data_IF_260681753141
#
_entry.id   IF_260681753141
#
_cell.length_a   1.000
_cell.length_b   1.000
_cell.length_c   1.000
_cell.angle_alpha   90.00
_cell.angle_beta   90.00
_cell.angle_gamma   90.00
#
_symmetry.space_group_name_H-M   'P 1'
#
loop_
_entity.id
_entity.type
_entity.pdbx_description
1 polymer ?
#
# COMPACT_ATOMS: atom_id res chain seq x y z
N UNK A 1 -4.41 -9.81 18.29
CA UNK A 1 -5.94 -9.58 19.25
C UNK A 1 -5.95 -8.66 20.28
N UNK A 2 -5.17 -8.14 20.88
CA UNK A 2 -4.97 -6.96 22.02
C UNK A 2 -5.88 -6.10 21.48
N UNK A 3 -6.27 -5.01 20.51
CA UNK A 3 -7.22 -3.73 20.32
C UNK A 3 -8.13 -4.37 20.38
N UNK A 4 -8.58 -5.84 19.74
CA UNK A 4 -10.01 -6.48 19.51
C UNK A 4 -10.16 -6.45 20.85
N UNK A 5 -9.53 -6.84 21.79
CA UNK A 5 -10.02 -7.26 23.05
C UNK A 5 -10.35 -5.81 24.33
N UNK A 6 -9.67 -5.13 23.84
CA UNK A 6 -9.80 -3.77 24.57
C UNK A 6 -11.39 -3.41 24.27
N UNK A 7 -11.71 -3.65 22.98
CA UNK A 7 -13.07 -3.29 22.23
C UNK A 7 -12.89 -2.12 22.00
N UNK A 8 -11.90 -1.82 21.44
CA UNK A 8 -11.15 -0.82 20.12
C UNK A 8 -11.50 -0.87 18.96
N UNK A 9 -12.45 -0.03 18.27
CA UNK A 9 -12.85 -0.53 17.13
C UNK A 9 -11.80 -0.52 15.62
N UNK A 10 -11.68 -1.68 14.75
CA UNK A 10 -10.43 -1.70 13.90
C UNK A 10 -11.37 -1.28 12.79
N UNK A 11 -10.37 0.00 12.06
CA UNK A 11 -10.47 0.40 10.51
C UNK A 11 -9.75 -0.03 9.60
N UNK A 12 -10.30 -0.83 8.61
CA UNK A 12 -9.48 -0.39 7.85
C UNK A 12 -8.86 0.29 6.87
N UNK A 13 -8.39 0.81 5.98
CA UNK A 13 -7.74 1.77 4.96
C UNK A 13 -7.07 1.05 3.91
N UNK A 14 -7.44 1.43 2.38
CA UNK A 14 -6.53 0.89 1.44
C UNK A 14 -6.63 2.24 0.78
N UNK A 15 -5.76 2.18 -0.68
CA UNK A 15 -6.08 2.23 -1.70
C UNK A 15 -6.67 1.49 -2.96
N UNK A 16 -7.65 2.19 -4.15
CA UNK A 16 -7.57 0.99 -5.00
C UNK A 16 -7.93 2.08 -6.63
N UNK A 17 -7.63 1.03 -7.66
CA UNK A 17 -8.02 2.08 -8.70
C UNK A 17 -9.48 1.27 -9.38
N UNK A 18 -10.31 2.21 -10.52
CA UNK A 18 -10.97 1.13 -11.55
C UNK A 18 -10.81 2.09 -12.61
N UNK A 19 -10.31 1.52 -13.59
CA UNK A 19 -10.51 2.06 -15.21
C UNK A 19 -11.67 2.12 -16.17
N UNK A 20 -11.80 3.40 -16.50
CA UNK A 20 -13.02 4.05 -16.72
C UNK A 20 -13.90 3.07 -18.30
N UNK A 21 -12.82 2.13 -18.72
CA UNK A 21 -13.04 0.84 -19.30
C UNK A 21 -13.25 -0.74 -18.49
N UNK A 22 -13.41 -0.55 -17.73
CA UNK A 22 -13.47 -1.37 -16.75
C UNK A 22 -14.78 -2.21 -17.10
N UNK A 23 -15.11 -3.27 -17.89
CA UNK A 23 -16.31 -4.14 -18.10
C UNK A 23 -15.88 -5.72 -18.32
N UNK A 24 -17.29 -6.24 -18.10
CA UNK A 24 -17.40 -7.31 -17.38
C UNK A 24 -16.84 -8.11 -18.81
N UNK A 25 -16.83 -9.77 -18.91
CA UNK A 25 -16.38 -10.39 -19.77
C UNK A 25 -17.35 -10.87 -20.96
N UNK A 26 -18.18 -11.01 -20.53
CA UNK A 26 -20.27 -11.44 -21.17
C UNK A 26 -20.93 -10.06 -21.51
N UNK A 27 -20.64 -10.21 -22.98
CA UNK A 27 -22.11 -8.98 -23.53
C UNK A 27 -22.85 -10.04 -24.59
N UNK A 28 -24.03 -10.29 -23.99
CA UNK A 28 -25.03 -11.27 -24.92
C UNK A 28 -25.08 -10.23 -25.93
N UNK A 29 -24.48 -10.73 -27.22
CA UNK A 29 -25.35 -9.91 -28.42
C UNK A 29 -26.52 -10.64 -29.31
N UNK A 30 -27.41 -9.84 -29.49
CA UNK A 30 -28.82 -10.39 -30.00
C UNK A 30 -28.83 -10.58 -31.45
N UNK A 31 -27.58 -10.94 -32.08
CA UNK A 31 -27.02 -11.18 -33.22
C UNK A 31 -27.03 -9.60 -34.42
N UNK A 32 -27.61 -8.55 -33.58
CA UNK A 32 -26.96 -7.09 -34.49
C UNK A 32 -25.57 -6.72 -34.03
N UNK A 33 -25.01 -5.92 -35.12
CA UNK A 33 -23.64 -5.71 -35.10
C UNK A 33 -22.69 -4.79 -34.16
N UNK A 34 -24.66 -4.44 -33.12
CA UNK A 34 -24.15 -4.02 -32.11
C UNK A 34 -23.57 -4.09 -30.69
N UNK A 35 -22.80 -4.85 -30.75
CA UNK A 35 -21.18 -5.66 -30.17
C UNK A 35 -20.98 -4.30 -29.26
N UNK A 36 -21.49 -4.74 -27.81
CA UNK A 36 -19.82 -3.41 -27.15
C UNK A 36 -18.40 -3.93 -27.86
N UNK A 37 -18.06 -2.96 -28.14
CA UNK A 37 -16.56 -3.45 -29.03
C UNK A 37 -15.93 -1.97 -27.52
N UNK A 38 -14.93 -3.53 -26.72
CA UNK A 38 -14.09 -2.68 -25.63
C UNK A 38 -13.38 -1.47 -26.65
N UNK A 39 -13.25 -0.33 -25.75
CA UNK A 39 -12.54 0.84 -26.14
C UNK A 39 -11.14 -0.11 -26.29
N UNK A 40 -10.35 0.29 -27.34
CA UNK A 40 -8.52 -0.45 -27.33
C UNK A 40 -7.77 0.48 -26.57
N UNK A 41 -8.27 1.62 -26.36
CA UNK A 41 -7.46 3.00 -25.41
C UNK A 41 -7.76 2.16 -24.13
N UNK A 42 -6.69 2.08 -23.30
CA UNK A 42 -6.94 2.20 -22.02
C UNK A 42 -7.12 3.30 -21.38
N UNK A 43 -8.51 3.52 -20.39
CA UNK A 43 -9.24 4.14 -20.13
C UNK A 43 -9.06 5.34 -18.83
N UNK A 44 -9.63 6.44 -18.73
CA UNK A 44 -8.79 7.53 -17.34
C UNK A 44 -9.12 6.31 -16.04
N UNK A 45 -8.15 6.26 -14.91
CA UNK A 45 -7.97 5.61 -13.93
C UNK A 45 -8.95 6.58 -12.93
N UNK A 46 -9.80 6.01 -12.51
CA UNK A 46 -10.32 6.57 -11.00
C UNK A 46 -9.63 5.91 -9.89
N UNK A 47 -8.76 6.65 -9.07
CA UNK A 47 -8.51 6.42 -7.78
C UNK A 47 -9.63 6.56 -6.53
N UNK A 48 -9.85 5.43 -5.96
CA UNK A 48 -10.36 5.17 -4.69
C UNK A 48 -9.95 5.06 -3.80
N UNK A 49 -10.24 5.61 -2.59
CA UNK A 49 -9.54 5.84 -1.44
C UNK A 49 -10.66 5.84 -0.44
N UNK A 50 -10.59 4.72 0.48
CA UNK A 50 -11.72 4.66 1.90
C UNK A 50 -11.18 3.56 2.47
N UNK A 51 -12.37 3.70 3.88
CA UNK A 51 -12.12 3.25 4.81
C UNK A 51 -13.28 2.00 5.51
N UNK A 52 -13.16 1.48 6.06
CA UNK A 52 -14.13 0.90 6.65
C UNK A 52 -13.96 -0.29 7.61
N UNK A 53 -14.92 -0.14 8.39
CA UNK A 53 -15.13 -1.51 9.91
C UNK A 53 -15.93 -2.53 10.07
N UNK A 54 -16.24 -3.20 10.92
CA UNK A 54 -17.45 -4.28 10.84
C UNK A 54 -18.96 -3.44 10.71
N UNK A 55 -18.75 -2.24 11.08
CA UNK A 55 -19.73 -1.65 11.05
C UNK A 55 -20.16 -0.81 9.67
N UNK A 56 -19.52 -0.85 8.60
CA UNK A 56 -19.48 -0.50 7.31
C UNK A 56 -18.03 0.57 6.84
N UNK A 57 -18.55 0.97 5.68
CA UNK A 57 -17.47 2.12 5.43
C UNK A 57 -18.06 3.27 5.94
N UNK A 58 -16.47 3.70 6.59
CA UNK A 58 -16.50 5.35 7.65
C UNK A 58 -17.46 6.48 6.69
N UNK A 59 -18.48 6.98 7.26
CA UNK A 59 -19.18 7.67 6.50
C UNK A 59 -18.46 8.95 5.99
N UNK A 60 -18.57 9.66 4.82
CA UNK A 60 -18.09 10.86 4.64
C UNK A 60 -16.66 10.93 4.27
N UNK A 61 -16.07 9.83 4.52
CA UNK A 61 -14.74 9.36 3.91
C UNK A 61 -14.20 8.28 2.50
N UNK A 62 -15.39 8.71 1.75
CA UNK A 62 -14.84 8.11 0.25
C UNK A 62 -14.53 8.99 -0.58
N UNK A 63 -13.01 8.89 -0.97
CA UNK A 63 -12.26 10.21 -1.78
C UNK A 63 -12.12 9.11 -3.44
N UNK A 64 -12.64 9.69 -4.08
CA UNK A 64 -12.62 9.88 -5.23
C UNK A 64 -11.92 10.82 -6.17
N UNK A 65 -11.04 10.49 -6.94
CA UNK A 65 -10.67 11.44 -8.18
C UNK A 65 -10.19 10.98 -9.22
N UNK A 66 -9.70 11.30 -10.36
CA UNK A 66 -9.06 11.37 -11.69
C UNK A 66 -7.40 11.16 -11.76
N UNK A 67 -7.05 10.19 -12.04
CA UNK A 67 -5.32 9.90 -11.96
C UNK A 67 -4.71 10.73 -13.04
N UNK A 68 -3.99 11.26 -12.71
CA UNK A 68 -2.81 12.42 -13.48
C UNK A 68 -4.03 13.24 -13.64
N UNK A 69 -5.28 13.70 -13.78
CA UNK A 69 -5.79 15.29 -13.61
C UNK A 69 -5.04 16.34 -12.99
N UNK A 70 -5.15 17.39 -13.42
CA UNK A 70 -4.34 18.82 -12.74
C UNK A 70 -5.80 19.82 -12.14
N UNK A 71 -6.59 19.17 -12.21
CA UNK A 71 -7.87 19.83 -12.08
C UNK A 71 -8.46 19.57 -10.82
N UNK A 72 -8.32 20.03 -9.34
CA UNK A 72 -8.76 19.74 -8.04
C UNK A 72 -8.32 19.83 -6.94
N UNK A 73 -8.65 19.42 -5.84
CA UNK A 73 -7.70 19.15 -5.06
C UNK A 73 -6.78 18.18 -4.46
N UNK A 74 -7.05 17.13 -5.20
CA UNK A 74 -5.71 15.57 -5.48
C UNK A 74 -5.46 16.24 -6.77
N UNK A 75 -4.04 16.47 -6.66
CA UNK A 75 -3.06 16.39 -7.83
C UNK A 75 -2.33 14.65 -7.64
N UNK A 76 -2.27 14.07 -9.24
CA UNK A 76 -1.44 12.59 -9.76
C UNK A 76 -2.25 11.91 -9.17
N UNK A 77 -0.94 10.85 -8.57
CA UNK A 77 -1.28 9.57 -7.94
C UNK A 77 -1.52 9.87 -6.29
N UNK A 78 -2.01 9.07 -5.60
CA UNK A 78 -1.85 9.07 -4.07
C UNK A 78 -0.29 9.12 -3.50
N UNK A 79 -0.24 9.82 -2.95
CA UNK A 79 1.30 9.93 -2.10
C UNK A 79 1.15 11.26 -0.20
N UNK A 80 1.94 11.37 0.15
CA UNK A 80 2.01 11.36 1.63
C UNK A 80 1.20 12.60 1.92
N UNK A 81 1.13 13.78 0.86
CA UNK A 81 0.24 15.25 1.09
C UNK A 81 -1.07 15.08 1.02
N UNK A 82 -1.34 14.21 0.11
CA UNK A 82 -2.83 13.65 -0.65
C UNK A 82 -2.87 12.73 0.33
N UNK A 83 -2.96 11.99 1.02
CA UNK A 83 -3.14 11.05 2.07
C UNK A 83 -3.33 11.45 2.95
N UNK A 84 -2.61 12.50 3.74
CA UNK A 84 -2.49 13.04 5.08
C UNK A 84 -3.90 14.29 5.05
N UNK A 85 -4.11 14.81 3.71
CA UNK A 85 -5.26 15.94 3.85
C UNK A 85 -6.57 15.09 3.93
N UNK A 86 -6.35 13.91 2.81
CA UNK A 86 -7.69 13.13 3.37
C UNK A 86 -7.81 12.79 4.88
N UNK A 87 -7.06 12.08 5.39
CA UNK A 87 -7.01 11.59 6.73
C UNK A 87 -7.12 12.75 7.39
N UNK A 88 -6.82 13.87 7.73
CA UNK A 88 -6.96 15.03 8.62
C UNK A 88 -8.82 15.66 8.08
N UNK A 89 -9.23 15.84 7.06
CA UNK A 89 -10.32 16.71 6.72
C UNK A 89 -11.34 15.53 6.31
N UNK A 90 -11.21 14.04 6.06
CA UNK A 90 -12.30 13.10 5.61
C UNK A 90 -12.50 11.67 6.62
N UNK A 91 -11.41 11.72 7.22
CA UNK A 91 -11.09 10.32 7.90
C UNK A 91 -11.48 10.49 9.15
N UNK A 92 -10.45 11.13 9.82
CA UNK A 92 -10.60 11.53 11.39
C UNK A 92 -11.74 12.14 11.87
N UNK A 93 -12.28 12.76 11.10
CA UNK A 93 -13.59 13.96 11.92
C UNK A 93 -14.69 12.55 11.72
N UNK A 94 -14.29 11.81 11.01
CA UNK A 94 -15.64 10.46 10.86
C UNK A 94 -15.33 9.41 11.58
N UNK A 95 -14.29 9.12 12.45
CA UNK A 95 -13.93 7.83 13.06
C UNK A 95 -14.77 7.66 14.52
N UNK A 96 -14.91 6.80 14.83
CA UNK A 96 -15.23 6.24 15.77
C UNK A 96 -14.07 6.36 17.08
N UNK A 97 -14.68 7.23 18.20
CA UNK A 97 -13.86 7.60 19.31
C UNK A 97 -12.72 5.82 19.18
N UNK A 98 -11.41 6.25 20.19
CA UNK A 98 -10.51 5.35 20.22
C UNK A 98 -10.21 4.47 18.99
N UNK A 99 -10.43 4.71 17.70
CA UNK A 99 -10.17 3.65 16.63
C UNK A 99 -8.95 3.31 16.60
N UNK A 100 -8.42 1.97 16.15
CA UNK A 100 -7.24 1.89 15.41
C UNK A 100 -7.48 1.72 13.93
N UNK A 101 -6.16 2.64 13.56
CA UNK A 101 -6.29 2.67 11.97
C UNK A 101 -5.13 1.54 11.34
N UNK A 102 -5.86 0.67 11.11
CA UNK A 102 -5.06 -0.82 9.98
C UNK A 102 -4.68 0.13 8.37
N UNK A 103 -3.52 0.25 8.18
CA UNK A 103 -2.52 0.48 6.56
C UNK A 103 -1.75 -0.68 6.30
N UNK A 104 -1.71 -0.58 5.49
CA UNK A 104 -0.58 -1.18 4.91
C UNK A 104 1.02 -0.55 4.62
N UNK A 105 2.13 -0.86 4.03
CA UNK A 105 3.41 -0.87 4.21
C UNK A 105 3.68 0.25 2.83
N UNK A 106 2.72 1.04 2.59
CA UNK A 106 2.83 1.84 1.49
C UNK A 106 3.78 2.95 2.03
N UNK A 107 4.67 3.20 1.23
CA UNK A 107 5.74 4.03 1.87
C UNK A 107 5.46 5.55 2.26
N UNK A 108 4.70 6.43 1.71
CA UNK A 108 4.17 7.81 2.05
C UNK A 108 2.92 7.02 3.61
N UNK A 109 2.35 5.60 3.88
CA UNK A 109 2.36 5.64 5.31
C UNK A 109 3.49 5.50 6.38
N UNK A 110 4.01 5.40 5.67
CA UNK A 110 5.75 5.28 6.53
C UNK A 110 6.83 6.25 6.35
N UNK A 111 5.71 7.53 6.07
CA UNK A 111 6.84 8.78 6.53
C UNK A 111 7.52 8.66 7.53
N UNK A 112 8.79 8.86 8.07
CA UNK A 112 9.44 8.93 9.43
C UNK A 112 8.83 10.51 9.86
N UNK A 113 8.27 11.24 10.78
CA UNK A 113 8.33 11.84 11.31
C UNK A 113 9.53 12.93 11.87
N UNK A 114 10.74 12.40 12.29
CA UNK A 114 11.46 12.30 13.11
C UNK A 114 13.16 11.42 12.49
N UNK A 115 13.39 11.37 11.20
CA UNK A 115 14.09 10.55 10.74
C UNK A 115 15.74 10.44 11.56
N UNK A 116 16.00 9.05 11.68
CA UNK A 116 17.55 8.94 12.05
C UNK A 116 18.42 9.67 11.25
N UNK A 117 20.08 9.51 11.61
CA UNK A 117 21.07 10.80 10.50
C UNK A 117 21.66 9.22 10.31
N UNK A 118 21.77 9.64 8.92
CA UNK A 118 22.46 8.61 8.10
C UNK A 118 24.32 8.75 8.37
N UNK A 119 24.99 7.66 7.47
CA UNK A 119 26.44 7.97 7.31
C UNK A 119 26.92 9.35 7.32
N UNK A 120 26.28 9.51 6.33
CA UNK A 120 26.64 10.71 5.49
C UNK A 120 26.45 12.13 6.15
N UNK A 121 25.56 12.04 7.15
CA UNK A 121 25.23 13.43 8.09
C UNK A 121 26.71 13.99 9.31
N UNK A 122 26.33 14.83 9.53
CA UNK A 122 27.50 15.70 9.69
C UNK A 122 27.18 14.87 11.61
N UNK A 123 29.13 14.91 11.59
CA UNK A 123 28.79 14.06 13.83
C UNK A 123 27.98 15.41 14.31
N UNK A 124 27.90 16.42 14.53
CA UNK A 124 27.13 17.43 15.43
C UNK A 124 25.75 16.86 15.49
N UNK A 125 24.86 16.51 14.13
CA UNK A 125 23.66 16.39 13.77
C UNK A 125 23.33 14.69 14.39
N UNK A 126 24.48 13.87 14.34
CA UNK A 126 24.60 12.28 14.87
C UNK A 126 24.78 12.79 16.36
N UNK A 127 25.30 13.22 17.09
CA UNK A 127 25.69 13.93 18.57
C UNK A 127 24.13 14.34 19.27
N UNK A 128 23.48 15.48 18.48
CA UNK A 128 22.42 16.16 18.72
C UNK A 128 21.47 15.09 18.81
N UNK A 129 21.04 13.76 17.72
CA UNK A 129 19.78 13.11 17.64
C UNK A 129 20.23 12.10 19.30
N UNK A 130 21.60 11.81 18.67
CA UNK A 130 21.60 10.84 20.08
C UNK A 130 21.44 11.42 21.54
N UNK A 131 21.60 12.67 21.79
CA UNK A 131 21.34 13.73 22.64
C UNK A 131 20.01 13.58 23.45
N UNK A 132 19.41 14.08 22.16
CA UNK A 132 17.41 13.86 21.78
C UNK A 132 16.83 12.54 22.54
N UNK A 133 17.55 11.33 22.03
CA UNK A 133 17.28 10.16 22.28
C UNK A 133 17.51 10.24 24.24
N UNK A 134 18.29 10.44 24.49
CA UNK A 134 18.82 9.97 25.42
C UNK A 134 19.97 8.43 25.62
N UNK A 135 20.54 8.42 24.79
CA UNK A 135 21.43 8.06 24.25
C UNK A 135 22.87 8.01 24.68
N UNK A 136 23.50 8.07 25.63
CA UNK A 136 24.84 8.01 25.65
C UNK A 136 25.97 7.76 24.74
N UNK A 137 26.93 8.69 24.61
CA UNK A 137 28.06 8.44 24.04
C UNK A 137 29.36 9.62 24.18
N UNK A 138 30.43 9.12 23.98
CA UNK A 138 32.09 10.03 24.40
C UNK A 138 31.91 10.89 23.29
N UNK A 139 32.68 12.32 23.62
CA UNK A 139 32.57 13.45 22.55
C UNK A 139 34.18 12.88 21.71
N UNK A 140 34.81 12.31 22.22
CA UNK A 140 35.83 12.06 21.25
C UNK A 140 35.52 10.91 20.06
N UNK A 141 33.99 10.29 20.31
CA UNK A 141 33.85 9.43 19.44
C UNK A 141 34.05 9.58 18.04
N UNK A 142 34.15 9.24 16.95
CA UNK A 142 34.21 9.52 15.22
C UNK A 142 33.23 8.82 14.68
N UNK A 143 32.96 9.40 13.59
CA UNK A 143 31.48 9.77 12.86
C UNK A 143 30.91 8.02 12.87
N UNK A 144 32.07 6.88 12.16
CA UNK A 144 31.62 5.58 12.04
C UNK A 144 31.18 5.30 13.62
N UNK A 145 31.89 5.87 14.65
CA UNK A 145 31.65 5.02 15.73
C UNK A 145 29.91 5.28 16.16
N UNK A 146 29.42 7.01 16.28
CA UNK A 146 28.58 7.57 16.56
C UNK A 146 27.09 6.58 15.65
N UNK A 147 27.59 6.87 14.54
CA UNK A 147 26.36 6.43 13.59
C UNK A 147 26.06 4.82 13.55
N UNK A 148 27.15 3.65 14.72
CA UNK A 148 27.21 2.31 14.79
C UNK A 148 26.39 2.33 16.26
N UNK A 149 25.93 3.26 16.89
CA UNK A 149 25.29 3.52 18.23
C UNK A 149 23.57 4.03 17.51
N UNK A 150 23.36 4.72 16.57
CA UNK A 150 22.09 5.26 15.80
C UNK A 150 21.37 3.92 15.18
N UNK A 151 22.53 3.13 14.37
CA UNK A 151 21.87 1.95 13.88
C UNK A 151 21.39 1.14 14.88
N UNK A 152 21.79 0.82 15.68
CA UNK A 152 21.39 -0.23 17.44
C UNK A 152 20.02 0.12 17.46
N UNK A 153 20.37 1.77 17.81
CA UNK A 153 18.80 2.40 18.47
C UNK A 153 17.49 2.85 17.48
N UNK A 154 17.92 3.25 15.76
CA UNK A 154 17.31 3.72 14.93
C UNK A 154 15.71 3.17 14.99
N UNK A 155 15.69 1.65 15.29
CA UNK A 155 14.81 1.45 15.14
C UNK A 155 13.72 1.51 16.17
N UNK A 156 14.04 1.40 17.75
CA UNK A 156 13.31 1.64 18.60
C UNK A 156 13.07 3.03 18.91
N UNK A 157 13.51 3.87 17.91
CA UNK A 157 12.93 5.73 17.75
C UNK A 157 12.58 6.19 16.77
N UNK A 158 11.88 4.73 15.77
CA UNK A 158 11.57 5.22 14.48
C UNK A 158 9.72 5.64 14.91
N UNK A 159 9.32 6.43 14.32
CA UNK A 159 8.01 7.29 15.02
C UNK A 159 7.77 7.81 12.93
N UNK A 160 6.68 7.43 13.31
CA UNK A 160 5.57 7.45 11.38
C UNK A 160 4.90 8.83 11.97
N UNK A 161 4.60 9.62 10.72
CA UNK A 161 3.94 11.02 10.86
C UNK A 161 2.20 11.15 11.21
N UNK A 162 1.98 9.76 10.53
CA UNK A 162 0.55 9.06 10.32
C UNK A 162 -0.01 9.15 11.71
N UNK A 163 1.04 8.02 12.63
CA UNK A 163 1.06 7.60 13.82
C UNK A 163 0.72 8.55 14.91
N UNK A 164 1.76 9.95 14.51
CA UNK A 164 1.51 11.13 15.38
C UNK A 164 0.33 12.00 15.30
N UNK A 165 -0.29 12.03 13.45
CA UNK A 165 -1.37 13.01 13.29
C UNK A 165 -2.66 12.03 14.04
N UNK A 166 -2.35 10.70 14.05
CA UNK A 166 -3.99 9.93 14.75
C UNK A 166 -4.00 9.81 16.45
N UNK A 167 -2.37 10.01 17.08
CA UNK A 167 -2.46 9.99 18.51
C UNK A 167 -2.98 11.07 18.97
N UNK A 168 -2.84 12.60 18.10
CA UNK A 168 -3.20 13.89 18.71
C UNK A 168 -4.45 13.68 18.48
N UNK A 169 -5.13 12.80 18.16
CA UNK A 169 -6.81 12.60 17.49
C UNK A 169 -7.16 11.43 18.75
N UNK A 170 -6.42 10.72 19.59
CA UNK A 170 -6.89 9.63 20.51
C UNK A 170 -6.86 8.14 19.51
N UNK A 171 -6.35 8.34 18.45
CA UNK A 171 -6.48 7.11 17.83
C UNK A 171 -5.46 6.57 17.74
N UNK A 172 -4.63 4.86 17.02
CA UNK A 172 -3.49 4.26 16.94
C UNK A 172 -3.58 3.76 15.59
N UNK A 173 -2.58 3.59 15.10
CA UNK A 173 -1.95 2.71 13.90
C UNK A 173 -1.50 1.64 14.33
N UNK A 174 -2.27 0.34 13.47
CA UNK A 174 -1.84 -1.06 13.02
C UNK A 174 -0.95 -1.19 11.85
N UNK A 175 0.10 -1.60 11.04
CA UNK A 175 0.48 -2.01 10.08
C UNK A 175 0.66 -3.32 9.90
N UNK A 176 -0.20 -3.81 8.96
CA UNK A 176 0.34 -5.03 8.45
C UNK A 176 1.52 -5.89 8.01
N UNK A 177 1.62 -6.81 8.51
CA UNK A 177 2.39 -7.44 7.83
C UNK A 177 2.90 -7.61 6.30
N UNK A 178 4.25 -7.12 5.80
CA UNK A 178 4.56 -6.94 4.71
C UNK A 178 3.63 -8.28 3.92
N UNK A 179 3.36 -7.93 2.47
CA UNK A 179 2.83 -9.20 1.66
C UNK A 179 1.38 -9.59 2.05
N UNK A 180 0.88 -9.22 2.77
CA UNK A 180 -0.06 -9.98 3.51
C UNK A 180 -2.12 -9.17 3.24
N UNK A 181 -2.32 -9.30 2.11
CA UNK A 181 -3.26 -7.94 1.78
C UNK A 181 -4.47 -8.74 1.93
N UNK A 182 -4.38 -10.20 2.18
CA UNK A 182 -5.65 -11.03 2.94
C UNK A 182 -6.02 -11.05 4.24
N UNK A 183 -5.24 -10.54 4.60
CA UNK A 183 -5.28 -9.63 6.29
C UNK A 183 -5.90 -8.46 6.48
N UNK A 184 -6.49 -7.51 5.03
CA UNK A 184 -7.20 -6.67 4.79
C UNK A 184 -8.66 -6.77 4.28
N UNK A 185 -9.73 -6.25 5.18
CA UNK A 185 -10.62 -7.19 4.53
C UNK A 185 -11.64 -5.82 3.18
N UNK A 186 -10.91 -4.31 3.50
CA UNK A 186 -11.25 -4.04 2.46
C UNK A 186 -10.50 -4.17 1.28
N UNK A 187 -9.69 -5.38 0.69
CA UNK A 187 -9.22 -5.93 -0.63
C UNK A 187 -10.28 -7.14 -1.40
N UNK A 188 -10.99 -7.42 -0.52
CA UNK A 188 -12.26 -8.01 -0.86
C UNK A 188 -13.25 -7.22 -0.81
N UNK A 189 -13.39 -5.37 -0.41
CA UNK A 189 -14.70 -4.83 -0.52
C UNK A 189 -14.14 -4.12 -1.88
N UNK A 190 -13.26 -4.51 -2.45
CA UNK A 190 -12.72 -3.31 -3.91
C UNK A 190 -12.82 -4.40 -4.97
N UNK A 191 -12.94 -5.86 -4.63
CA UNK A 191 -13.18 -6.57 -5.72
C UNK A 191 -14.74 -6.60 -5.73
N UNK A 192 -15.41 -6.69 -4.50
CA UNK A 192 -17.00 -6.35 -5.01
C UNK A 192 -17.20 -5.70 -5.59
N UNK A 193 -16.68 -4.27 -5.40
CA UNK A 193 -16.44 -3.02 -6.20
C UNK A 193 -16.85 -2.69 -7.82
N UNK A 194 -15.79 -3.52 -7.77
CA UNK A 194 -15.23 -3.84 -9.26
C UNK A 194 -15.64 -4.34 -9.72
N UNK A 195 -16.20 -5.47 -9.48
CA UNK A 195 -17.57 -6.52 -9.90
C UNK A 195 -18.84 -6.10 -10.26
N UNK A 196 -18.94 -4.88 -9.20
CA UNK A 196 -20.61 -4.42 -9.40
C UNK A 196 -20.52 -3.65 -10.84
N UNK A 197 -19.20 -2.47 -10.58
CA UNK A 197 -18.78 -1.56 -12.01
C UNK A 197 -18.84 -2.06 -12.81
N UNK A 198 -17.99 -3.25 -13.13
CA UNK A 198 -17.56 -4.02 -14.37
C UNK A 198 -19.29 -4.80 -15.10
N UNK A 199 -20.07 -5.12 -14.19
CA UNK A 199 -21.58 -5.27 -14.65
C UNK A 199 -22.42 -4.53 -15.42
N UNK A 200 -22.35 -2.94 -14.55
CA UNK A 200 -23.08 -1.96 -15.08
C UNK A 200 -22.42 -1.03 -16.03
N UNK A 201 -20.74 -1.27 -16.50
CA UNK A 201 -20.22 -0.03 -16.64
C UNK A 201 -20.83 -0.57 -18.38
N UNK A 202 -21.59 0.14 -18.84
CA UNK A 202 -21.80 0.36 -20.46
C UNK A 202 -21.43 1.59 -21.11
N UNK A 203 -21.39 3.09 -20.88
CA UNK A 203 -20.84 3.92 -21.52
C UNK A 203 -19.80 4.43 -20.98
N UNK A 204 -18.95 3.46 -20.57
CA UNK A 204 -16.98 3.88 -20.19
C UNK A 204 -16.83 5.33 -20.18
N UNK A 205 -17.70 6.00 -19.39
CA UNK A 205 -17.52 7.53 -18.61
C UNK A 205 -17.45 8.00 -17.41
N UNK A 206 -16.15 8.44 -16.96
CA UNK A 206 -15.69 8.20 -16.05
C UNK A 206 -16.37 8.70 -14.15
N UNK A 207 -17.15 9.81 -15.37
CA UNK A 207 -18.12 10.09 -14.19
C UNK A 207 -19.50 9.15 -13.97
N UNK A 208 -20.03 8.52 -14.42
CA UNK A 208 -20.85 7.07 -14.11
C UNK A 208 -19.84 6.66 -13.78
N UNK A 209 -19.02 6.10 -13.78
CA UNK A 209 -17.91 4.89 -12.82
C UNK A 209 -17.77 5.42 -11.76
N UNK A 210 -17.37 6.47 -11.43
CA UNK A 210 -17.37 7.00 -9.94
C UNK A 210 -18.85 7.27 -9.76
N UNK A 211 -19.84 7.57 -10.08
CA UNK A 211 -21.26 7.24 -9.51
C UNK A 211 -21.51 5.92 -9.27
N UNK A 212 -21.07 4.98 -10.02
CA UNK A 212 -21.23 3.27 -9.30
C UNK A 212 -20.25 2.71 -8.32
N UNK A 213 -19.72 3.53 -8.27
CA UNK A 213 -18.65 3.08 -7.24
C UNK A 213 -19.15 4.20 -5.88
N UNK A 214 -19.70 5.03 -6.42
CA UNK A 214 -20.83 5.25 -5.03
C UNK A 214 -22.13 5.29 -4.54
N UNK A 215 -22.78 4.38 -5.61
CA UNK A 215 -23.89 3.45 -5.03
C UNK A 215 -23.48 1.86 -4.69
N UNK A 216 -22.54 1.65 -5.38
CA UNK A 216 -22.05 0.01 -4.51
C UNK A 216 -21.31 0.46 -3.09
N UNK A 217 -20.64 1.53 -2.91
CA UNK A 217 -20.09 1.85 -1.40
C UNK A 217 -21.33 2.34 -0.63
N UNK A 218 -22.35 2.90 -1.03
CA UNK A 218 -23.58 3.04 -0.21
C UNK A 218 -24.59 1.81 0.14
N UNK A 219 -24.28 0.79 -1.25
CA UNK A 219 -25.06 -0.29 -0.73
C UNK A 219 -24.36 -1.32 0.09
N UNK A 220 -22.86 -1.37 0.21
CA UNK A 220 -22.40 -1.98 1.33
C UNK A 220 -22.00 -1.67 2.63
N UNK A 221 -23.73 -2.21 3.23
CA UNK A 221 -24.17 -1.97 4.67
C UNK A 221 -22.95 -3.16 5.92
N UNK A 222 -23.44 -2.92 6.77
CA UNK A 222 -23.43 -3.96 8.08
C UNK A 222 -23.00 -4.90 7.77
N UNK A 223 -23.59 -5.83 7.02
CA UNK A 223 -23.70 -7.04 7.03
C UNK A 223 -22.98 -7.87 6.37
N UNK A 224 -22.79 -6.78 5.17
CA UNK A 224 -21.87 -7.67 4.20
C UNK A 224 -19.97 -7.35 4.61
N UNK A 225 -20.21 -6.16 5.24
CA UNK A 225 -18.95 -6.16 5.86
C UNK A 225 -18.52 -6.54 7.40
N UNK A 226 -19.03 -6.72 7.93
CA UNK A 226 -19.41 -7.79 8.76
C UNK A 226 -18.93 -9.32 8.48
N UNK A 227 -19.49 -9.45 7.33
CA UNK A 227 -18.47 -10.95 6.81
C UNK A 227 -17.36 -11.47 6.16
N UNK A 228 -17.01 -9.71 5.67
CA UNK A 228 -15.48 -9.94 5.12
C UNK A 228 -14.51 -9.61 6.81
N UNK A 229 -14.99 -9.18 7.77
CA UNK A 229 -14.18 -8.83 8.66
C UNK A 229 -13.88 -10.01 9.28
N UNK A 230 -15.13 -10.69 9.22
CA UNK A 230 -15.35 -12.41 9.83
C UNK A 230 -14.17 -13.46 9.25
N UNK A 231 -14.37 -13.00 8.05
CA UNK A 231 -13.18 -13.75 6.85
C UNK A 231 -11.75 -13.66 7.15
N UNK A 232 -11.45 -12.05 7.69
CA UNK A 232 -9.83 -11.92 7.99
C UNK A 232 -9.60 -12.83 9.37
N UNK A 233 -10.68 -12.38 10.24
CA UNK A 233 -10.27 -13.46 11.55
C UNK A 233 -10.14 -14.83 11.13
N UNK A 234 -10.84 -15.31 10.43
CA UNK A 234 -10.56 -16.91 10.21
C UNK A 234 -9.52 -17.06 9.97
N UNK A 235 -9.04 -16.07 8.74
CA UNK A 235 -7.06 -16.07 8.26
C UNK A 235 -6.08 -15.75 8.94
N UNK A 236 -6.26 -14.82 10.16
CA UNK A 236 -5.81 -14.73 11.22
C UNK A 236 -5.33 -15.73 12.52
N UNK A 237 -6.43 -16.34 12.68
CA UNK A 237 -6.53 -17.63 13.12
C UNK A 237 -5.93 -18.87 12.65
N UNK A 238 -5.95 -19.04 11.67
CA UNK A 238 -4.73 -19.88 10.98
C UNK A 238 -3.55 -19.58 10.36
N UNK A 239 -3.49 -18.69 10.53
CA UNK A 239 -1.76 -18.02 10.42
C UNK A 239 -1.34 -18.24 11.59
N UNK A 240 -1.88 -18.17 13.26
CA UNK A 240 -1.57 -17.90 14.47
C UNK A 240 -1.30 -19.69 14.55
N UNK A 241 -2.25 -20.61 14.12
CA UNK A 241 -2.07 -22.32 14.48
C UNK A 241 -0.71 -22.26 13.83
N UNK A 242 -0.35 -21.78 12.25
CA UNK A 242 0.50 -21.96 11.68
C UNK A 242 1.72 -21.78 12.26
N UNK A 243 2.24 -20.31 12.69
CA UNK A 243 3.16 -20.25 13.42
C UNK A 243 3.88 -20.42 14.37
N UNK A 244 2.65 -21.19 15.34
CA UNK A 244 2.88 -21.88 16.47
C UNK A 244 3.03 -23.34 16.49
N UNK A 245 2.89 -23.95 14.92
CA UNK A 245 3.28 -25.16 15.05
C UNK A 245 4.88 -24.80 14.22
N UNK A 246 4.90 -23.49 13.37
CA UNK A 246 6.31 -23.71 13.19
C UNK A 246 7.43 -23.45 14.45
N UNK A 247 6.95 -22.64 14.96
CA UNK A 247 7.52 -22.38 15.75
C UNK A 247 8.31 -23.83 16.79
N UNK A 248 6.95 -24.93 17.25
CA UNK A 248 7.58 -25.64 18.41
C UNK A 248 8.12 -27.02 17.33
N UNK A 249 8.12 -26.42 15.97
CA UNK A 249 8.95 -27.44 15.33
C UNK A 249 10.35 -26.70 15.20
N UNK A 250 10.54 -25.30 15.21
CA UNK A 250 11.80 -24.73 15.05
C UNK A 250 12.87 -25.06 15.93
N UNK A 251 11.84 -24.98 17.47
CA UNK A 251 12.44 -25.05 18.80
C UNK A 251 12.57 -26.51 19.48
N UNK A 252 12.06 -27.73 18.35
CA UNK A 252 12.63 -29.12 18.69
C UNK A 252 14.18 -29.42 17.57
N UNK A 253 14.27 -28.20 17.31
CA UNK A 253 15.63 -28.80 15.86
C UNK A 253 16.44 -27.65 16.09
N UNK A 254 17.03 -27.38 17.79
CA UNK A 254 18.21 -27.23 18.55
C UNK A 254 19.02 -28.10 17.86
N UNK A 255 19.74 -27.92 16.64
CA UNK A 255 21.34 -28.46 16.68
C UNK A 255 22.24 -28.20 16.96
N UNK A 256 22.74 -29.23 18.08
CA UNK A 256 23.65 -28.77 18.76
C UNK A 256 25.20 -28.54 17.89
N UNK A 257 25.19 -27.44 17.42
CA UNK A 257 26.38 -26.99 16.78
C UNK A 257 27.72 -26.84 17.72
N UNK A 258 28.36 -28.59 17.68
CA UNK A 258 30.17 -28.35 18.04
C UNK A 258 30.64 -26.88 17.31
N UNK A 259 31.31 -26.12 18.38
CA UNK A 259 32.20 -24.76 18.08
C UNK A 259 33.47 -24.89 16.81
N UNK A 260 32.99 -24.32 15.74
CA UNK A 260 33.92 -23.87 15.08
C UNK A 260 33.78 -22.71 14.22
N UNK A 261 34.13 -21.46 14.54
CA UNK A 261 35.06 -20.51 13.79
C UNK A 261 34.44 -19.95 12.94
N UNK A 262 34.24 -18.39 13.38
CA UNK A 262 34.22 -17.38 12.27
C UNK A 262 34.09 -17.62 11.29
N UNK A 263 32.93 -16.77 10.48
CA UNK A 263 33.31 -15.80 9.03
C UNK A 263 32.00 -14.91 9.41
N UNK A 264 32.46 -13.92 9.87
CA UNK A 264 31.20 -12.57 9.27
C UNK A 264 31.10 -12.26 7.95
N UNK A 265 29.85 -12.52 7.70
CA UNK A 265 29.29 -11.84 6.16
C UNK A 265 29.04 -10.41 6.05
N UNK A 266 29.55 -9.47 5.73
CA UNK A 266 29.01 -8.05 5.94
C UNK A 266 27.72 -8.31 4.68
N UNK A 267 26.74 -7.79 5.53
CA UNK A 267 25.34 -7.28 4.74
C UNK A 267 25.37 -6.41 4.39
N UNK A 268 25.75 -5.14 3.22
CA UNK A 268 26.13 -4.24 3.33
C UNK A 268 24.55 -3.40 2.58
N UNK A 269 23.52 -3.18 3.37
CA UNK A 269 22.34 -2.81 2.60
C UNK A 269 22.22 -1.04 2.66
N UNK A 270 22.69 -0.52 1.43
CA UNK A 270 22.25 0.56 1.14
C UNK A 270 21.80 0.82 -0.61
N UNK A 271 20.69 0.46 -0.19
CA UNK A 271 19.94 0.40 -2.11
C UNK A 271 18.73 1.61 -1.30
N UNK A 272 18.81 2.66 -1.78
CA UNK A 272 17.40 3.75 -2.24
C UNK A 272 16.77 2.88 -3.47
N UNK A 273 15.06 2.56 -3.40
CA UNK A 273 14.61 2.10 -4.49
C UNK A 273 14.90 3.35 -5.67
N UNK A 274 15.45 3.59 -6.66
CA UNK A 274 15.22 4.24 -8.02
C UNK A 274 13.77 3.56 -8.82
N UNK A 275 13.00 4.42 -9.17
CA UNK A 275 11.63 3.97 -9.75
C UNK A 275 12.01 3.56 -11.08
N UNK A 276 11.65 1.82 -10.72
CA UNK A 276 11.60 1.17 -12.33
C UNK A 276 10.32 1.63 -13.02
N UNK A 277 10.78 1.92 -14.22
CA UNK A 277 10.12 2.32 -15.25
C UNK A 277 9.84 1.34 -16.21
N UNK A 278 8.71 0.23 -16.29
CA UNK A 278 8.39 -1.21 -17.05
C UNK A 278 8.52 -0.73 -18.51
N UNK A 279 9.13 -0.79 -19.25
CA UNK A 279 9.20 -0.61 -20.61
C UNK A 279 9.09 -2.15 -21.29
N UNK A 280 8.32 -2.42 -21.84
CA UNK A 280 7.94 -3.92 -22.69
C UNK A 280 9.08 -4.07 -23.30
N UNK A 281 9.29 -5.60 -23.00
CA UNK A 281 10.49 -6.25 -24.07
C UNK A 281 9.98 -6.22 -25.66
N UNK A 282 10.71 -5.54 -27.14
CA UNK A 282 10.28 -5.55 -28.03
C UNK A 282 11.11 -7.01 -28.71
N UNK A 283 10.12 -7.93 -29.01
CA UNK A 283 10.62 -9.08 -29.64
C UNK A 283 10.77 -8.56 -30.83
N UNK A 284 12.28 -8.70 -31.53
CA UNK A 284 12.79 -8.63 -32.78
C UNK A 284 12.31 -9.95 -33.39
N UNK A 285 11.63 -9.74 -34.65
CA UNK A 285 11.35 -11.10 -35.56
C UNK A 285 12.37 -10.60 -36.03
N UNK A 286 13.47 -11.62 -36.18
CA UNK A 286 14.58 -11.80 -37.36
C UNK A 286 13.89 -11.97 -38.61
N UNK A 287 14.01 -11.30 -40.11
CA UNK A 287 13.76 -11.65 -41.15
C UNK A 287 15.46 -11.25 -42.04
N UNK A 288 14.96 -12.55 -43.09
CA UNK A 288 16.21 -13.00 -43.51
C UNK A 288 16.63 -11.83 -44.16
N UNK A 289 18.36 -11.50 -44.29
CA UNK A 289 19.09 -11.57 -45.53
C UNK A 289 18.78 -11.87 -47.04
N UNK A 290 18.10 -10.95 -47.82
CA UNK A 290 18.37 -10.94 -49.70
C UNK A 290 19.15 -10.23 -49.96
N UNK A 291 20.12 -10.47 -50.30
CA UNK A 291 20.92 -9.05 -51.38
C UNK A 291 20.43 -9.29 -52.88
N UNK A 292 20.28 -8.47 -53.53
CA UNK A 292 20.47 -8.46 -55.01
C UNK A 292 20.68 -6.75 -55.65
N UNK A 293 21.58 -6.73 -56.29
CA UNK A 293 22.06 -5.51 -56.82
C UNK A 293 21.47 -4.72 -57.60
N UNK A 294 21.80 -3.78 -58.28
CA UNK A 294 21.97 -3.09 -59.39
C UNK A 294 21.21 -2.14 -59.91
N UNK A 295 21.18 -0.47 -60.24
CA UNK A 295 20.91 -0.48 -61.66
C UNK A 295 20.02 0.65 -61.70
N UNK A 296 20.14 2.20 -61.62
CA UNK A 296 19.42 2.42 -62.97
C UNK A 296 18.30 3.61 -63.31
N UNK A 297 18.67 5.04 -63.71
CA UNK A 297 18.14 5.78 -64.42
C UNK A 297 16.63 6.51 -64.14
N UNK A 298 17.33 7.83 -64.23
CA UNK A 298 16.77 9.08 -64.83
C UNK A 298 15.40 9.31 -64.87
N UNK A 299 14.28 10.52 -64.80
CA UNK A 299 14.76 11.73 -64.69
C UNK A 299 13.94 12.37 -63.80
#
# INVERSE_FOLDING_TARGET
>A
MKYREEGRPIVYTDESYVDSSHSGSKAWSDGSLKGLKKPISKGQRVVIVHAGSEAGFVPNALLLFKAGAKSGDYHDNMNFDNYTKWLRNQLIPNLPPNSVLVVDNASYHNKQYDPAPTSNAKKADMQRWLSEKDIAFEDSMLKPQLYKLIKLYKNQHKRFSIDQILAEHNHSVLRLPPYHPDLNPIEMAWAAIKGYVASKNINWNVSHVMDLVKEKVQQMGTDEWSKLCGKVKNIEADYIKSDHIVDTVTENFIIYASDDSDSSSDESDDEEPRPSTSSGGNFNLMQGIGFLSDSDVSD
#
